data_IF_476652256011
#
_entry.id   IF_476652256011
#
_cell.length_a   1.000
_cell.length_b   1.000
_cell.length_c   1.000
_cell.angle_alpha   90.00
_cell.angle_beta   90.00
_cell.angle_gamma   90.00
#
_symmetry.space_group_name_H-M   'P 1'
#
loop_
_entity.id
_entity.type
_entity.pdbx_description
1 polymer ?
#
# COMPACT_ATOMS: atom_id res chain seq x y z
N UNK A 1 4.92 5.95 13.76
CA UNK A 1 5.01 4.91 12.41
C UNK A 1 6.18 4.72 12.44
N UNK A 2 6.77 3.17 12.47
CA UNK A 2 7.60 2.69 12.20
C UNK A 2 8.40 2.56 10.47
N UNK A 3 9.76 2.67 11.05
CA UNK A 3 10.47 2.48 9.43
C UNK A 3 9.91 1.44 8.13
N UNK A 4 9.71 0.05 8.75
CA UNK A 4 9.39 -0.33 7.93
C UNK A 4 7.76 -0.51 6.87
N UNK A 5 6.68 0.15 7.87
CA UNK A 5 5.72 0.86 7.07
C UNK A 5 5.73 2.28 6.32
N UNK A 6 7.18 2.82 6.43
CA UNK A 6 7.44 4.30 5.78
C UNK A 6 7.65 3.52 4.55
N UNK A 7 8.67 2.47 4.55
CA UNK A 7 9.80 2.14 3.38
C UNK A 7 8.16 1.53 2.78
N UNK A 8 7.53 0.79 3.37
CA UNK A 8 6.54 0.22 2.65
C UNK A 8 5.14 1.05 1.54
N UNK A 9 5.19 2.58 2.19
CA UNK A 9 4.40 3.33 1.58
C UNK A 9 4.85 3.86 0.51
N UNK A 10 6.42 4.11 0.51
CA UNK A 10 7.09 5.16 -0.57
C UNK A 10 6.90 3.80 -1.43
N UNK A 11 6.83 2.54 -1.23
CA UNK A 11 7.24 1.75 -2.42
C UNK A 11 5.75 1.19 -3.20
N UNK A 12 4.88 1.38 -2.20
CA UNK A 12 3.47 1.84 -3.27
C UNK A 12 3.31 3.10 -3.57
N UNK A 13 3.52 4.46 -2.98
CA UNK A 13 2.84 5.50 -3.34
C UNK A 13 4.10 6.64 -3.97
N UNK A 14 5.03 6.07 -4.49
CA UNK A 14 6.39 6.35 -5.38
C UNK A 14 7.32 7.24 -3.88
N UNK A 15 8.45 7.71 -3.70
CA UNK A 15 9.40 8.35 -2.80
C UNK A 15 9.12 9.85 -3.09
N UNK A 16 8.18 10.38 -3.93
CA UNK A 16 8.14 12.26 -4.29
C UNK A 16 6.71 12.37 -2.81
N UNK A 17 6.15 11.25 -1.86
CA UNK A 17 5.20 11.95 -0.85
C UNK A 17 6.16 12.22 0.45
N UNK A 18 5.95 13.28 0.94
CA UNK A 18 6.62 14.22 1.95
C UNK A 18 5.66 13.10 2.97
N UNK A 19 6.80 12.47 3.85
CA UNK A 19 7.05 11.87 5.01
C UNK A 19 6.73 12.28 5.96
N UNK A 20 6.11 13.64 6.51
CA UNK A 20 5.37 14.13 7.75
C UNK A 20 4.14 13.82 7.38
N UNK A 21 3.68 14.78 5.77
CA UNK A 21 2.26 14.04 5.61
C UNK A 21 1.61 12.80 5.71
N UNK A 22 2.72 11.25 5.70
CA UNK A 22 2.46 10.24 5.63
C UNK A 22 2.20 9.61 6.99
N UNK A 23 3.04 10.46 8.17
CA UNK A 23 3.11 10.30 9.28
C UNK A 23 1.75 10.52 10.05
N UNK A 24 1.19 11.60 9.85
CA UNK A 24 0.18 12.29 10.12
C UNK A 24 -1.22 11.72 10.04
N UNK A 25 -1.16 11.06 8.27
CA UNK A 25 -2.22 10.26 7.80
C UNK A 25 -2.44 8.63 8.60
N UNK A 26 -1.04 8.79 8.70
CA UNK A 26 -1.54 7.76 9.64
C UNK A 26 -1.37 7.20 10.88
N UNK A 27 -1.25 7.98 12.24
CA UNK A 27 -1.85 8.81 13.31
C UNK A 27 -3.31 8.46 13.21
N UNK A 28 -4.08 9.12 11.98
CA UNK A 28 -5.30 9.27 11.87
C UNK A 28 -5.72 8.10 11.59
N UNK A 29 -5.60 7.07 10.81
CA UNK A 29 -6.36 6.06 10.43
C UNK A 29 -5.90 4.96 10.68
N UNK A 30 -4.42 5.23 11.62
CA UNK A 30 -4.01 3.26 12.06
C UNK A 30 -3.38 2.36 11.36
N UNK A 31 -3.25 2.24 10.04
CA UNK A 31 -3.12 1.48 9.44
C UNK A 31 -2.42 1.78 7.56
N UNK A 32 -1.36 1.05 7.88
CA UNK A 32 -0.46 1.60 6.69
C UNK A 32 -1.35 1.62 5.04
N UNK A 33 -2.19 0.32 4.69
CA UNK A 33 -2.52 0.07 4.04
C UNK A 33 -3.46 0.59 4.00
N UNK A 34 -4.43 1.39 5.08
CA UNK A 34 -5.92 2.85 4.67
C UNK A 34 -4.99 3.79 4.43
N UNK A 35 -3.76 4.26 4.68
CA UNK A 35 -3.01 5.58 3.87
C UNK A 35 -2.90 5.37 2.97
N UNK A 36 -2.19 4.17 2.55
CA UNK A 36 -2.15 4.29 0.91
C UNK A 36 -3.42 4.33 0.02
N UNK A 37 -4.30 3.33 0.45
CA UNK A 37 -5.61 3.65 -0.73
C UNK A 37 -6.45 4.99 -0.04
N UNK A 38 -6.36 5.55 0.77
CA UNK A 38 -6.51 6.82 0.92
C UNK A 38 -5.85 8.06 -0.26
N UNK A 39 -4.41 8.20 -0.08
CA UNK A 39 -3.54 8.60 -1.50
C UNK A 39 -3.82 8.16 -2.84
N UNK A 40 -4.16 7.20 -3.20
CA UNK A 40 -4.78 6.55 -4.41
C UNK A 40 -5.90 6.98 -4.70
N UNK A 41 -6.73 6.90 -3.83
CA UNK A 41 -8.24 7.70 -4.37
C UNK A 41 -8.14 9.07 -4.45
N UNK A 42 -6.99 9.89 -3.73
CA UNK A 42 -7.40 11.91 -4.01
C UNK A 42 -6.31 11.31 -5.38
N UNK A 43 -5.82 10.88 -5.73
CA UNK A 43 -5.13 10.82 -6.94
C UNK A 43 -6.03 10.52 -7.75
N UNK A 44 -6.63 9.55 -7.69
CA UNK A 44 -7.75 8.86 -8.72
C UNK A 44 -8.92 9.73 -9.22
N UNK A 45 -9.27 10.76 -7.85
CA UNK A 45 -10.08 11.89 -7.84
C UNK A 45 -9.49 12.74 -8.14
N UNK A 46 -8.38 13.74 -8.34
CA UNK A 46 -7.65 14.02 -8.92
C UNK A 46 -7.51 14.21 -10.79
N UNK A 47 -7.45 12.93 -10.99
CA UNK A 47 -7.46 12.58 -12.68
C UNK A 47 -8.84 12.96 -13.31
N UNK A 48 -9.59 12.67 -12.42
CA UNK A 48 -11.23 12.67 -12.68
C UNK A 48 -11.90 13.77 -12.58
N UNK A 49 -10.89 14.84 -11.89
CA UNK A 49 -11.79 16.18 -11.89
C UNK A 49 -11.08 17.11 -13.01
N UNK A 50 -9.75 16.41 -13.97
CA UNK A 50 -9.22 16.80 -14.92
C UNK A 50 -10.01 16.73 -16.07
N UNK A 51 -10.09 16.59 -17.68
CA UNK A 51 -10.26 15.93 -18.40
C UNK A 51 -9.34 15.05 -19.09
N UNK A 52 -9.88 13.72 -19.57
CA UNK A 52 -9.78 12.71 -19.30
C UNK A 52 -8.68 12.35 -20.52
N UNK A 53 -8.98 13.31 -21.57
CA UNK A 53 -8.53 13.73 -23.11
C UNK A 53 -8.73 14.84 -23.38
N UNK A 54 -7.50 15.33 -23.95
CA UNK A 54 -7.55 16.44 -24.48
C UNK A 54 -6.74 16.31 -25.33
N UNK A 55 -7.42 16.98 -26.90
CA UNK A 55 -6.55 17.21 -28.28
C UNK A 55 -6.55 18.47 -28.21
N UNK A 56 -5.09 18.69 -28.75
CA UNK A 56 -5.07 19.92 -29.34
C UNK A 56 -4.28 19.95 -30.83
N UNK A 57 -5.78 20.94 -31.86
CA UNK A 57 -5.67 20.57 -32.71
C UNK A 57 -4.45 20.21 -33.53
N UNK A 58 -3.91 19.43 -34.10
CA UNK A 58 -2.36 19.19 -35.40
C UNK A 58 -1.17 18.58 -34.36
N UNK A 59 -0.92 19.18 -33.07
CA UNK A 59 -0.08 19.07 -32.26
C UNK A 59 0.00 17.89 -31.10
N UNK A 60 -0.62 17.54 -30.48
CA UNK A 60 -0.42 16.91 -29.08
C UNK A 60 -1.85 16.13 -28.70
N UNK A 61 -2.08 14.64 -28.43
CA UNK A 61 -2.77 14.31 -27.89
C UNK A 61 -2.58 13.30 -26.13
N UNK A 62 -3.04 14.33 -25.47
CA UNK A 62 -3.02 13.65 -23.68
C UNK A 62 -4.27 12.55 -23.69
N UNK A 63 -3.94 11.54 -23.22
CA UNK A 63 -5.20 10.37 -22.77
C UNK A 63 -4.75 9.95 -21.57
N UNK A 64 -5.50 10.84 -20.35
CA UNK A 64 -5.33 9.97 -18.99
C UNK A 64 -5.95 8.75 -18.31
N UNK A 65 -6.88 8.26 -19.33
CA UNK A 65 -8.05 7.18 -19.44
C UNK A 65 -6.95 5.85 -18.63
N UNK A 66 -5.63 5.17 -19.22
CA UNK A 66 -5.11 4.24 -18.93
C UNK A 66 -4.28 4.73 -17.72
N UNK A 67 -4.14 5.71 -17.27
CA UNK A 67 -4.21 6.20 -15.99
C UNK A 67 -4.89 6.18 -14.66
N UNK A 68 -6.07 6.52 -15.09
CA UNK A 68 -7.04 6.10 -13.93
C UNK A 68 -7.33 4.65 -13.97
N UNK A 69 -7.29 4.15 -14.98
CA UNK A 69 -7.37 2.17 -14.97
C UNK A 69 -6.15 1.87 -14.69
N UNK A 70 -4.68 2.24 -14.58
CA UNK A 70 -3.69 1.66 -13.60
C UNK A 70 -3.65 2.06 -12.14
N UNK A 71 -4.12 3.11 -11.74
CA UNK A 71 -4.71 3.55 -10.17
C UNK A 71 -5.01 2.69 -9.75
N UNK A 72 -6.52 2.54 -10.16
CA UNK A 72 -7.56 1.43 -9.70
C UNK A 72 -7.18 0.51 -9.67
N UNK A 73 -6.64 -0.38 -10.88
CA UNK A 73 -5.89 -1.98 -10.43
C UNK A 73 -4.63 -1.36 -9.46
N UNK A 74 -4.06 -0.76 -9.35
CA UNK A 74 -3.26 -0.50 -8.00
C UNK A 74 -3.94 -0.69 -6.59
N UNK A 75 -5.13 0.21 -6.46
CA UNK A 75 -5.48 0.22 -4.94
C UNK A 75 -6.34 -1.08 -4.94
N UNK A 76 -6.76 -2.09 -6.14
CA UNK A 76 -7.28 -3.42 -5.81
C UNK A 76 -5.86 -4.42 -5.44
N UNK A 77 -5.13 -4.02 -5.97
CA UNK A 77 -3.92 -5.06 -5.55
C UNK A 77 -3.58 -4.16 -4.31
N UNK A 78 -3.23 -2.88 -3.56
CA UNK A 78 -2.93 -2.67 -2.04
C UNK A 78 -4.42 -3.10 -1.08
N UNK A 79 -5.42 -3.46 -2.09
CA UNK A 79 -6.64 -3.77 -0.79
C UNK A 79 -6.43 -5.26 -0.20
N UNK A 80 -5.64 -6.10 -1.47
CA UNK A 80 -5.37 -7.37 -1.22
C UNK A 80 -3.98 -7.80 -0.51
N UNK A 81 -3.57 -6.68 -0.15
CA UNK A 81 -1.70 -6.73 -0.19
C UNK A 81 -1.82 -6.50 1.74
N UNK A 82 -0.78 -7.53 1.98
CA UNK A 82 -0.35 -7.81 3.37
C UNK A 82 0.17 -7.11 3.92
N UNK A 83 0.08 -5.83 4.44
CA UNK A 83 0.94 -4.18 5.07
C UNK A 83 1.24 -5.00 6.27
N UNK A 84 2.79 -4.45 6.81
CA UNK A 84 3.54 -4.44 7.69
C UNK A 84 3.04 -4.68 9.47
N UNK A 85 2.02 -3.65 9.07
CA UNK A 85 1.19 -3.18 10.29
C UNK A 85 -0.16 -3.94 10.37
N UNK A 86 -0.57 -4.96 8.99
CA UNK A 86 -1.37 -5.53 9.56
C UNK A 86 -0.74 -6.81 10.32
N UNK A 87 -1.22 -6.78 11.89
CA UNK A 87 -1.50 -7.87 12.43
C UNK A 87 -2.84 -9.07 11.37
N UNK A 88 -2.08 -9.91 10.88
CA UNK A 88 -2.68 -10.71 10.60
C UNK A 88 -3.06 -11.83 11.62
N UNK A 89 -4.11 -12.18 12.02
CA UNK A 89 -3.88 -13.17 13.15
C UNK A 89 -3.62 -14.30 12.54
N UNK A 90 -2.27 -14.55 12.31
CA UNK A 90 -1.20 -15.50 12.03
C UNK A 90 -1.74 -16.71 12.79
N UNK A 91 -2.47 -17.45 11.81
CA UNK A 91 -3.13 -18.67 12.53
C UNK A 91 -2.64 -19.57 12.53
N UNK A 92 -2.34 -19.59 14.61
CA UNK A 92 -1.53 -20.18 15.75
C UNK A 92 -1.14 -20.97 14.95
N UNK A 93 0.24 -21.26 14.28
CA UNK A 93 1.36 -22.11 14.09
C UNK A 93 1.43 -22.40 16.24
N UNK A 94 0.71 -23.53 16.53
CA UNK A 94 1.53 -24.05 17.42
C UNK A 94 2.65 -23.99 17.39
N UNK A 95 3.15 -23.44 18.44
CA UNK A 95 4.58 -23.85 18.53
C UNK A 95 4.53 -24.89 19.76
N UNK A 96 4.92 -25.93 18.70
CA UNK A 96 5.02 -27.17 20.05
C UNK A 96 6.96 -27.47 19.82
N UNK A 97 7.05 -26.83 21.58
CA UNK A 97 8.21 -27.07 22.06
C UNK A 97 8.41 -28.45 22.28
N UNK A 98 9.35 -29.61 21.23
CA UNK A 98 9.96 -31.11 21.47
C UNK A 98 10.85 -30.92 22.81
N UNK A 99 10.45 -31.52 23.87
CA UNK A 99 11.39 -31.89 24.63
C UNK A 99 11.91 -32.95 23.95
N UNK A 100 13.82 -32.75 24.19
CA UNK A 100 14.56 -33.96 23.78
C UNK A 100 14.92 -34.54 25.14
N UNK A 101 14.79 -36.25 25.22
CA UNK A 101 14.99 -36.48 26.30
C UNK A 101 16.18 -37.47 26.09
N UNK A 102 17.20 -37.63 27.27
CA UNK A 102 18.60 -38.01 26.97
C UNK A 102 17.95 -39.76 26.72
N UNK A 103 18.49 -40.80 26.06
CA UNK A 103 18.33 -42.36 25.86
C UNK A 103 19.71 -42.25 27.00
N UNK A 104 19.44 -43.53 27.63
CA UNK A 104 20.13 -44.25 28.85
C UNK A 104 20.88 -45.45 28.11
N UNK A 105 21.83 -45.07 27.71
CA UNK A 105 23.06 -46.21 27.15
C UNK A 105 22.89 -47.43 28.77
N UNK A 106 22.87 -48.66 27.79
CA UNK A 106 23.16 -49.72 28.75
C UNK A 106 24.35 -50.35 28.75
#
# INVERSE_FOLDING_TARGET
MNSDVLHWLHAQLGPDIDAANLVSRYERLGSARAVALEVLHERTAALLADPLKVTVNGVVTIDNSANVSALERQAARISAAEAPDDLSPMQGGTLIAVQLHTRARR
#
